data_IF_658097450218
#
_entry.id   IF_658097450218
#
_cell.length_a   1.000
_cell.length_b   1.000
_cell.length_c   1.000
_cell.angle_alpha   90.00
_cell.angle_beta   90.00
_cell.angle_gamma   90.00
#
_symmetry.space_group_name_H-M   'P 1'
#
loop_
_entity.id
_entity.type
_entity.pdbx_description
1 polymer ?
#
# COMPACT_ATOMS: atom_id res chain seq x y z
N UNK A 1 -11.86 10.88 4.08
CA UNK A 1 -11.67 12.42 3.57
C UNK A 1 -10.27 12.74 3.26
N UNK A 2 -9.15 12.60 2.79
CA UNK A 2 -7.92 12.66 1.47
C UNK A 2 -8.54 12.46 0.33
N UNK A 3 -9.23 11.41 -0.04
CA UNK A 3 -9.46 11.36 -1.44
C UNK A 3 -10.97 12.50 -1.90
N UNK A 4 -11.12 12.96 -1.10
CA UNK A 4 -12.51 13.99 -1.18
C UNK A 4 -11.77 15.23 -1.19
N UNK A 5 -10.38 15.16 -0.67
CA UNK A 5 -10.10 17.07 -1.00
C UNK A 5 -9.51 17.18 -1.93
N UNK A 6 -8.55 15.62 -2.26
CA UNK A 6 -7.80 15.53 -3.51
C UNK A 6 -8.87 15.44 -4.64
N UNK A 7 -9.91 15.08 -4.68
CA UNK A 7 -10.91 15.31 -5.79
C UNK A 7 -11.45 16.85 -5.97
N UNK A 8 -12.33 17.05 -5.07
CA UNK A 8 -13.28 18.29 -5.23
C UNK A 8 -11.96 19.44 -4.73
N UNK A 9 -10.91 19.52 -3.74
CA UNK A 9 -10.55 19.99 -3.78
C UNK A 9 -8.99 20.47 -4.49
N UNK A 10 -8.86 19.65 -4.84
CA UNK A 10 -7.44 19.12 -6.27
C UNK A 10 -8.54 20.29 -7.27
N UNK A 11 -9.46 19.93 -8.17
CA UNK A 11 -10.70 20.25 -8.98
C UNK A 11 -10.65 22.16 -8.95
N UNK A 12 -10.67 22.16 -7.31
CA UNK A 12 -10.92 23.55 -7.34
C UNK A 12 -9.66 24.64 -7.41
N UNK A 13 -9.00 23.73 -6.97
CA UNK A 13 -7.21 24.50 -6.92
C UNK A 13 -6.80 24.85 -8.60
N UNK A 14 -7.20 23.58 -9.19
CA UNK A 14 -7.06 23.53 -10.91
C UNK A 14 -7.47 24.92 -11.51
N UNK A 15 -8.52 25.00 -11.17
CA UNK A 15 -10.03 25.85 -11.58
C UNK A 15 -9.53 27.23 -10.85
N UNK A 16 -9.10 27.10 -9.99
CA UNK A 16 -8.70 28.79 -9.49
C UNK A 16 -7.28 29.67 -9.96
N UNK A 17 -6.24 28.20 -10.50
CA UNK A 17 -5.26 28.31 -11.20
C UNK A 17 -5.56 28.98 -12.89
N UNK A 18 -6.47 28.27 -13.41
CA UNK A 18 -6.62 28.16 -15.26
C UNK A 18 -7.48 29.50 -14.81
N UNK A 19 -8.76 30.03 -14.09
CA UNK A 19 -8.94 31.59 -13.64
C UNK A 19 -7.98 32.52 -14.01
N UNK A 20 -6.64 32.18 -13.59
CA UNK A 20 -6.22 33.59 -13.67
C UNK A 20 -5.05 33.51 -14.98
N UNK A 21 -5.16 32.33 -15.51
CA UNK A 21 -5.14 32.13 -17.30
C UNK A 21 -5.75 32.84 -18.31
N UNK A 22 -7.03 32.84 -17.50
CA UNK A 22 -8.46 33.75 -18.35
C UNK A 22 -9.60 31.80 -18.77
N UNK A 23 -9.15 31.03 -18.74
CA UNK A 23 -9.91 29.91 -18.56
C UNK A 23 -10.95 30.01 -17.31
N UNK A 24 -12.14 29.85 -17.82
CA UNK A 24 -13.44 29.97 -17.45
C UNK A 24 -14.13 28.33 -17.56
N UNK A 25 -13.88 27.88 -18.57
CA UNK A 25 -14.21 26.78 -18.86
C UNK A 25 -14.06 25.83 -17.34
N UNK A 26 -15.01 25.07 -17.21
CA UNK A 26 -14.87 23.18 -16.45
C UNK A 26 -13.67 21.96 -17.17
N UNK A 27 -12.99 22.08 -16.20
CA UNK A 27 -11.92 21.09 -16.32
C UNK A 27 -12.42 20.29 -16.07
N UNK A 28 -13.12 19.21 -16.70
CA UNK A 28 -13.11 17.92 -15.80
C UNK A 28 -11.97 16.77 -15.93
N UNK A 29 -11.72 16.62 -14.19
CA UNK A 29 -10.78 16.05 -13.88
C UNK A 29 -10.96 14.69 -13.92
N UNK A 30 -10.17 13.71 -14.57
CA UNK A 30 -10.80 12.27 -14.74
C UNK A 30 -10.84 11.40 -13.00
N UNK A 31 -11.67 10.90 -13.23
CA UNK A 31 -11.46 10.65 -11.45
C UNK A 31 -11.10 9.29 -11.35
N UNK A 32 -10.11 8.47 -12.45
CA UNK A 32 -9.79 7.49 -12.39
C UNK A 32 -8.58 7.98 -11.56
N UNK A 33 -7.46 9.16 -12.56
CA UNK A 33 -6.14 9.13 -12.46
C UNK A 33 -6.10 10.33 -10.59
N UNK A 34 -7.67 11.01 -10.26
CA UNK A 34 -6.94 11.67 -9.19
C UNK A 34 -7.26 11.00 -7.87
N UNK A 35 -8.10 9.93 -8.01
CA UNK A 35 -8.17 8.34 -7.23
C UNK A 35 -7.17 7.76 -6.88
N UNK A 36 -6.65 7.29 -8.15
CA UNK A 36 -5.36 6.54 -7.90
C UNK A 36 -4.14 7.11 -7.36
N UNK A 37 -3.68 8.81 -7.75
CA UNK A 37 -3.14 9.67 -7.09
C UNK A 37 -3.41 9.93 -5.91
N UNK A 38 -4.45 10.11 -5.68
CA UNK A 38 -4.51 9.96 -3.70
C UNK A 38 -4.45 8.91 -3.30
N UNK A 39 -4.58 7.53 -3.31
CA UNK A 39 -4.46 6.21 -2.71
C UNK A 39 -3.09 6.28 -2.91
N UNK A 40 -1.94 6.38 -4.22
CA UNK A 40 -0.94 6.17 -4.17
C UNK A 40 -0.23 6.50 -3.53
N UNK A 41 -0.37 8.23 -3.04
CA UNK A 41 0.00 9.34 -1.91
C UNK A 41 -0.57 8.41 -0.59
N UNK A 42 -1.09 8.04 0.13
CA UNK A 42 -1.23 7.42 0.90
C UNK A 42 -0.60 6.52 1.49
N UNK A 43 -0.87 5.11 0.39
CA UNK A 43 0.05 4.09 0.40
C UNK A 43 1.74 3.90 0.39
N UNK A 44 2.05 5.01 -0.47
CA UNK A 44 3.45 5.76 -0.48
C UNK A 44 4.30 6.39 0.53
N UNK A 45 3.28 7.10 1.74
CA UNK A 45 3.49 7.71 2.93
C UNK A 45 3.51 6.28 3.59
N UNK A 46 2.54 5.28 3.99
CA UNK A 46 2.53 4.05 5.03
C UNK A 46 3.82 3.15 4.29
N UNK A 47 4.04 2.87 2.97
CA UNK A 47 5.13 2.18 2.67
C UNK A 47 6.86 2.76 2.74
N UNK A 48 6.78 3.67 2.96
CA UNK A 48 8.29 5.19 3.67
C UNK A 48 8.41 4.26 4.80
N UNK A 49 7.13 4.40 6.34
CA UNK A 49 7.34 3.81 7.37
C UNK A 49 7.56 2.75 7.37
N UNK A 50 7.07 2.04 6.86
CA UNK A 50 7.48 0.61 6.51
C UNK A 50 9.11 0.48 6.35
N UNK A 51 9.23 0.63 5.55
CA UNK A 51 10.89 0.50 4.69
C UNK A 51 11.92 0.69 6.16
N UNK A 52 11.08 2.73 6.11
CA UNK A 52 11.75 3.19 7.67
C UNK A 52 12.35 2.07 8.77
N UNK A 53 11.43 1.93 9.12
CA UNK A 53 11.30 0.90 10.47
C UNK A 53 11.43 -0.56 10.17
N UNK A 54 11.94 -1.21 8.52
CA UNK A 54 12.71 -2.19 8.71
C UNK A 54 14.23 -1.97 8.67
N UNK A 55 14.33 -0.67 7.91
CA UNK A 55 16.03 -0.40 7.92
C UNK A 55 16.33 0.33 9.50
N UNK A 56 15.50 0.80 10.21
CA UNK A 56 15.94 0.73 11.70
C UNK A 56 16.00 -0.50 12.46
N UNK A 57 15.61 -1.33 12.13
CA UNK A 57 15.96 -3.47 13.13
C UNK A 57 16.52 -3.71 12.83
N UNK A 58 17.58 -3.38 11.41
CA UNK A 58 18.49 -4.15 11.15
C UNK A 58 19.76 -3.67 12.54
N UNK A 59 20.61 -4.25 12.50
CA UNK A 59 21.78 -4.65 13.67
C UNK A 59 22.56 -3.17 13.47
N UNK A 60 23.03 -2.47 14.10
CA UNK A 60 24.00 -1.20 14.04
C UNK A 60 25.19 -2.24 13.86
N UNK A 61 25.48 -3.05 14.47
CA UNK A 61 26.55 -3.88 13.96
C UNK A 61 27.20 -4.25 12.80
N UNK A 62 25.99 -4.34 11.67
CA UNK A 62 26.37 -4.62 10.62
C UNK A 62 26.38 -3.42 9.56
N UNK A 63 26.56 -2.61 9.92
CA UNK A 63 26.69 -1.64 9.75
C UNK A 63 28.11 -1.02 10.21
N UNK A 64 28.60 -1.19 11.01
CA UNK A 64 30.03 -0.98 11.88
C UNK A 64 30.75 -2.04 10.93
N UNK A 65 30.82 -3.45 10.82
CA UNK A 65 31.21 -4.37 10.33
C UNK A 65 31.67 -4.52 8.96
N UNK A 66 30.54 -3.50 7.95
CA UNK A 66 30.54 -3.38 6.46
C UNK A 66 31.79 -2.35 6.36
N UNK A 67 31.80 -1.09 7.27
CA UNK A 67 32.52 -0.01 7.59
C UNK A 67 34.25 -0.57 7.80
N UNK A 68 34.47 -1.37 9.20
CA UNK A 68 35.34 -1.91 9.08
C UNK A 68 35.96 -3.06 7.83
N UNK A 69 35.51 -3.61 7.15
CA UNK A 69 36.05 -4.43 6.06
C UNK A 69 36.01 -3.27 5.02
N UNK A 70 35.75 -2.15 4.68
CA UNK A 70 35.92 -1.01 3.80
C UNK A 70 35.04 -1.53 2.67
N UNK A 71 34.20 -2.14 3.04
CA UNK A 71 32.62 -2.15 1.85
C UNK A 71 32.24 -0.84 1.33
N UNK A 72 32.38 -0.77 -0.22
CA UNK A 72 31.69 0.89 -0.20
C UNK A 72 29.84 0.90 0.04
N UNK A 73 29.84 1.78 0.44
CA UNK A 73 28.32 2.49 0.85
C UNK A 73 27.33 1.73 -0.11
N UNK A 74 27.56 2.28 -1.39
CA UNK A 74 26.90 1.50 -2.52
C UNK A 74 26.60 -0.11 -2.11
N UNK A 75 27.77 -0.87 -2.23
CA UNK A 75 27.75 -1.97 -2.12
C UNK A 75 27.46 -2.32 -0.55
N UNK A 76 27.62 -2.13 0.43
CA UNK A 76 27.13 -2.55 1.90
C UNK A 76 25.00 -2.20 1.33
N UNK A 77 24.80 -0.95 0.93
CA UNK A 77 23.53 -1.38 0.77
C UNK A 77 22.51 -1.99 0.07
N UNK A 78 23.32 -2.20 -1.56
CA UNK A 78 22.62 -3.42 -2.49
C UNK A 78 22.87 -4.83 -1.67
N UNK A 79 24.32 -5.62 -1.39
CA UNK A 79 24.43 -6.26 -0.79
C UNK A 79 24.05 -6.97 0.47
N UNK A 80 24.21 -5.96 1.46
CA UNK A 80 24.00 -6.33 2.89
C UNK A 80 22.25 -5.60 3.32
N UNK A 81 22.03 -4.40 3.71
CA UNK A 81 21.11 -4.36 3.92
C UNK A 81 20.14 -4.27 3.26
N UNK A 82 19.70 -3.76 2.14
CA UNK A 82 18.58 -4.14 1.16
C UNK A 82 17.92 -5.35 1.29
N UNK A 83 18.79 -6.64 1.20
CA UNK A 83 18.21 -8.37 1.16
C UNK A 83 17.56 -8.24 2.61
N UNK A 84 17.81 -7.50 3.51
CA UNK A 84 17.46 -8.03 5.05
C UNK A 84 16.88 -7.20 5.14
N UNK A 85 16.18 -5.92 4.40
CA UNK A 85 15.69 -4.52 4.77
C UNK A 85 14.27 -5.36 4.27
N UNK A 86 14.21 -5.93 2.84
CA UNK A 86 13.17 -6.15 2.17
C UNK A 86 12.12 -7.78 3.25
N UNK A 87 13.36 -8.14 3.59
CA UNK A 87 12.71 -9.48 4.23
C UNK A 87 11.74 -8.62 5.65
N UNK A 88 12.26 -7.68 6.49
CA UNK A 88 11.64 -6.92 7.43
C UNK A 88 10.67 -6.31 6.75
N UNK A 89 10.57 -5.99 5.54
CA UNK A 89 9.38 -4.95 5.16
C UNK A 89 8.45 -5.87 4.58
N UNK A 90 8.50 -6.91 3.76
CA UNK A 90 7.08 -7.87 3.15
C UNK A 90 6.30 -7.87 4.13
N UNK A 91 6.08 -8.53 5.38
CA UNK A 91 4.95 -8.31 6.32
C UNK A 91 4.43 -7.61 6.26
N UNK A 92 5.11 -6.68 6.50
CA UNK A 92 4.40 -4.99 6.62
C UNK A 92 3.88 -4.59 5.59
N UNK A 93 4.38 -4.49 4.40
CA UNK A 93 3.97 -3.83 3.12
C UNK A 93 2.57 -5.06 2.74
N UNK A 94 2.65 -6.08 2.80
CA UNK A 94 0.65 -6.82 2.92
C UNK A 94 0.08 -6.68 4.08
N UNK A 95 0.40 -5.80 5.25
CA UNK A 95 -0.84 -4.79 5.60
C UNK A 95 -1.20 -3.41 4.86
N UNK A 96 -0.08 -2.97 4.33
CA UNK A 96 -0.84 -1.83 3.53
C UNK A 96 -1.36 -2.07 2.69
N UNK A 97 -1.07 -3.40 1.75
CA UNK A 97 -1.93 -3.57 0.29
C UNK A 97 -3.26 -4.00 1.04
N UNK A 98 -3.24 -4.65 2.41
CA UNK A 98 -4.93 -4.88 2.72
C UNK A 98 -5.40 -3.95 2.74
N UNK A 99 -4.69 -2.58 3.23
CA UNK A 99 -5.42 -1.08 3.66
C UNK A 99 -6.07 -0.74 2.39
N UNK A 100 -4.56 -0.31 1.24
CA UNK A 100 -5.27 0.32 -0.13
C UNK A 100 -6.21 -0.84 -0.97
N UNK A 101 -6.46 -1.83 -0.70
CA UNK A 101 -7.37 -2.23 -1.74
C UNK A 101 -8.28 -2.50 -0.54
N UNK A 102 -9.20 -2.00 0.66
CA UNK A 102 -10.34 -1.58 0.78
C UNK A 102 -10.27 0.12 1.03
N UNK A 103 -9.02 0.85 0.70
CA UNK A 103 -9.48 2.08 0.44
C UNK A 103 -9.98 2.20 -1.15
N UNK A 104 -9.70 1.65 -2.27
CA UNK A 104 -10.07 1.55 -3.23
C UNK A 104 -11.66 1.27 -3.60
N UNK A 105 -12.60 1.09 -2.96
CA UNK A 105 -13.87 1.05 -2.48
C UNK A 105 -14.23 2.64 -2.17
N UNK A 106 -13.52 3.43 -1.60
CA UNK A 106 -13.92 4.88 -1.25
C UNK A 106 -13.78 5.62 -2.22
N UNK A 107 -13.13 5.16 -3.91
CA UNK A 107 -13.15 6.07 -4.76
C UNK A 107 -14.26 5.84 -5.63
N UNK A 108 -15.13 4.89 -5.19
CA UNK A 108 -16.00 5.28 -5.86
C UNK A 108 -17.13 6.02 -5.55
N UNK A 109 -17.19 6.78 -4.90
CA UNK A 109 -17.74 7.99 -4.14
C UNK A 109 -17.30 8.98 -5.61
N UNK A 110 -16.23 9.39 -5.51
CA UNK A 110 -15.99 10.31 -6.64
C UNK A 110 -16.61 10.31 -8.36
N UNK A 111 -17.46 9.28 -7.93
CA UNK A 111 -18.62 8.62 -9.45
C UNK A 111 -17.45 7.71 -10.63
N UNK A 112 -16.31 7.22 -9.96
CA UNK A 112 -15.65 6.07 -10.67
C UNK A 112 -15.91 4.71 -10.67
N UNK A 113 -16.45 4.51 -12.08
CA UNK A 113 -17.19 2.87 -12.16
C UNK A 113 -16.01 1.71 -11.73
N UNK A 114 -16.38 1.21 -10.65
CA UNK A 114 -15.92 0.09 -9.48
C UNK A 114 -16.82 -0.59 -9.16
N UNK A 115 -16.02 -1.38 -8.83
CA UNK A 115 -17.15 -3.30 -8.15
C UNK A 115 -18.50 -2.47 -7.02
N UNK A 116 -17.68 -1.18 -6.19
CA UNK A 116 -19.24 -0.67 -5.63
C UNK A 116 -20.17 -0.06 -5.80
N UNK A 117 -19.46 0.89 -6.97
CA UNK A 117 -20.05 1.81 -7.52
C UNK A 117 -21.03 1.12 -8.60
N UNK A 118 -20.76 0.16 -9.06
CA UNK A 118 -21.66 -1.05 -10.12
C UNK A 118 -23.01 -1.68 -9.39
N UNK A 119 -22.19 -2.00 -7.85
CA UNK A 119 -22.88 -2.64 -7.15
C UNK A 119 -24.07 -1.95 -6.32
N UNK A 120 -24.03 -0.48 -6.57
CA UNK A 120 -24.85 0.55 -5.73
C UNK A 120 -25.58 1.00 -7.13
N UNK A 121 -25.42 0.66 -8.57
CA UNK A 121 -26.25 1.36 -9.40
C UNK A 121 -27.43 -0.32 -9.41
N UNK A 122 -26.42 -1.13 -9.32
CA UNK A 122 -27.47 -2.52 -9.65
C UNK A 122 -28.65 -2.37 -8.78
N UNK A 123 -27.57 -1.94 -7.54
CA UNK A 123 -28.93 -2.44 -6.56
C UNK A 123 -29.99 -1.40 -6.39
N UNK A 124 -29.83 0.13 -6.83
CA UNK A 124 -30.66 0.90 -7.18
C UNK A 124 -31.25 0.64 -8.08
N UNK A 125 -31.28 -0.06 -9.20
CA UNK A 125 -32.19 -0.39 -10.63
C UNK A 125 -32.76 -1.82 -9.86
N UNK A 126 -32.31 -2.55 -9.44
CA UNK A 126 -33.51 -3.88 -9.04
C UNK A 126 -34.19 -4.01 -7.66
N UNK A 127 -33.78 -2.78 -6.51
CA UNK A 127 -34.40 -2.64 -5.31
C UNK A 127 -33.74 -4.33 -4.39
N UNK A 128 -32.80 -4.77 -4.85
CA UNK A 128 -32.18 -5.74 -4.35
C UNK A 128 -30.88 -5.32 -3.34
N UNK A 129 -30.64 -4.42 -2.34
CA UNK A 129 -29.36 -4.02 -1.87
C UNK A 129 -28.63 -5.29 -1.13
N UNK A 130 -29.38 -6.34 -0.44
CA UNK A 130 -28.56 -6.87 0.13
C UNK A 130 -27.99 -8.01 -0.88
N UNK A 131 -28.67 -8.41 -2.46
CA UNK A 131 -27.76 -9.39 -3.23
C UNK A 131 -26.24 -8.67 -3.51
N UNK A 132 -26.69 -7.34 -4.08
CA UNK A 132 -25.42 -6.76 -5.06
C UNK A 132 -24.42 -6.32 -3.87
N UNK A 133 -24.62 -6.24 -2.82
CA UNK A 133 -23.83 -5.71 -1.75
C UNK A 133 -22.95 -7.08 -1.35
N UNK A 134 -23.78 -7.95 -0.65
CA UNK A 134 -23.31 -9.42 -0.31
C UNK A 134 -22.10 -9.81 -1.67
N UNK A 135 -22.57 -9.87 -2.96
CA UNK A 135 -21.93 -10.39 -4.13
C UNK A 135 -20.96 -9.28 -4.38
N UNK A 136 -20.57 -8.10 -4.13
CA UNK A 136 -19.66 -7.25 -3.88
C UNK A 136 -18.35 -7.28 -2.63
N UNK A 137 -19.09 -7.92 -1.06
CA UNK A 137 -18.25 -8.64 -0.50
C UNK A 137 -17.64 -9.93 -1.07
N UNK A 138 -18.43 -11.08 -1.43
CA UNK A 138 -17.83 -12.16 -1.81
C UNK A 138 -16.19 -11.45 -2.73
N UNK A 139 -16.63 -10.81 -3.91
CA UNK A 139 -15.73 -10.29 -4.62
C UNK A 139 -14.41 -9.74 -3.88
N UNK A 140 -14.49 -8.84 -2.99
CA UNK A 140 -13.40 -8.21 -2.30
C UNK A 140 -12.61 -9.54 -1.58
N UNK A 141 -13.46 -10.24 -0.83
CA UNK A 141 -12.85 -11.40 -0.33
C UNK A 141 -12.31 -12.14 -1.11
N UNK A 142 -12.70 -12.96 -2.45
CA UNK A 142 -11.77 -13.26 -3.23
C UNK A 142 -10.55 -12.87 -3.23
N UNK A 143 -10.63 -10.96 -4.57
CA UNK A 143 -9.33 -10.56 -3.96
C UNK A 143 -8.55 -10.17 -3.02
N UNK A 144 -9.12 -10.33 -2.08
CA UNK A 144 -8.18 -10.50 -0.70
C UNK A 144 -7.48 -11.98 -0.62
N UNK A 145 -8.32 -12.81 -0.74
CA UNK A 145 -7.45 -14.07 -0.84
C UNK A 145 -6.78 -14.72 -1.56
N UNK A 146 -7.08 -14.38 -2.96
CA UNK A 146 -5.63 -14.43 -3.77
C UNK A 146 -4.51 -13.52 -3.70
N UNK A 147 -4.49 -12.03 -3.38
CA UNK A 147 -3.84 -11.39 -3.13
C UNK A 147 -2.26 -11.63 -1.76
N UNK A 148 -4.02 -11.96 -0.86
CA UNK A 148 -2.63 -12.61 0.34
C UNK A 148 -1.97 -13.88 0.13
N UNK A 149 -2.58 -15.21 -0.69
CA UNK A 149 -1.61 -16.05 -1.14
C UNK A 149 -0.80 -16.06 -1.89
N UNK A 150 -0.62 -14.49 -2.44
CA UNK A 150 0.69 -14.40 -4.00
C UNK A 150 1.30 -14.14 -2.30
N UNK A 151 1.15 -12.79 -1.67
CA UNK A 151 2.11 -12.48 -0.45
C UNK A 151 2.62 -13.17 -0.21
N UNK A 152 1.35 -13.94 0.88
CA UNK A 152 2.70 -15.17 1.55
C UNK A 152 3.12 -16.07 1.23
N UNK A 153 3.28 -16.29 -0.57
CA UNK A 153 4.20 -17.41 -0.98
C UNK A 153 5.84 -16.83 -1.29
N UNK A 154 5.25 -15.27 -1.69
CA UNK A 154 6.66 -14.05 -1.59
C UNK A 154 7.67 -14.10 -0.31
N UNK A 155 6.54 -14.28 1.11
CA UNK A 155 6.95 -13.80 2.59
C UNK A 155 7.91 -15.07 2.83
N UNK A 156 7.29 -16.54 2.33
CA UNK A 156 7.91 -17.48 3.12
C UNK A 156 9.17 -17.58 1.94
N UNK A 157 9.47 -17.14 0.85
CA UNK A 157 10.79 -16.99 -0.04
C UNK A 157 11.70 -16.54 0.58
N UNK A 158 11.18 -15.43 1.01
CA UNK A 158 12.59 -14.26 1.69
C UNK A 158 12.78 -14.42 2.87
N UNK A 159 11.72 -15.21 4.03
CA UNK A 159 11.96 -15.50 5.03
C UNK A 159 12.50 -16.69 5.93
N UNK A 160 12.69 -17.63 5.21
CA UNK A 160 13.70 -18.57 4.80
C UNK A 160 15.13 -18.50 5.78
N UNK A 161 15.57 -17.84 6.26
CA UNK A 161 17.12 -17.07 6.72
C UNK A 161 16.78 -16.83 8.19
N UNK A 162 15.90 -16.16 8.52
CA UNK A 162 15.64 -16.02 10.19
C UNK A 162 14.79 -16.85 10.89
N UNK A 163 14.97 -18.14 10.42
CA UNK A 163 14.53 -19.28 11.81
C UNK A 163 15.46 -19.76 12.48
N UNK A 164 16.72 -19.21 12.28
CA UNK A 164 17.88 -20.02 12.71
C UNK A 164 17.88 -19.06 14.14
N UNK A 165 17.64 -17.71 14.33
CA UNK A 165 18.44 -16.54 15.27
C UNK A 165 17.15 -16.65 16.28
N UNK A 166 15.95 -17.24 16.04
CA UNK A 166 14.83 -17.07 17.15
C UNK A 166 14.52 -18.49 17.87
N UNK A 167 15.28 -19.79 17.67
CA UNK A 167 15.15 -21.08 18.28
C UNK A 167 16.41 -21.50 19.04
N UNK A 168 17.61 -20.52 18.81
CA UNK A 168 18.96 -20.39 19.69
C UNK A 168 18.63 -19.59 20.73
N UNK A 169 17.49 -18.37 20.45
CA UNK A 169 16.78 -17.41 21.94
C UNK A 169 16.60 -17.99 22.70
N UNK A 170 15.53 -18.15 22.44
CA UNK A 170 14.83 -19.35 23.09
C UNK A 170 14.99 -20.75 24.13
N UNK A 171 16.11 -20.96 23.61
CA UNK A 171 17.02 -22.40 24.49
C UNK A 171 18.00 -22.15 25.00
N UNK A 172 18.84 -20.46 25.10
CA UNK A 172 19.77 -20.30 25.88
C UNK A 172 18.65 -19.58 27.22
N UNK A 173 17.33 -19.00 26.96
CA UNK A 173 16.56 -18.49 28.16
C UNK A 173 16.26 -19.78 29.06
N UNK A 174 16.40 -20.92 29.04
CA UNK A 174 15.98 -22.55 29.86
C UNK A 174 17.21 -22.70 30.47
N UNK A 175 18.55 -22.35 30.45
CA UNK A 175 19.76 -22.99 30.77
C UNK A 175 19.90 -21.70 32.18
#
# INVERSE_FOLDING_TARGET
LVIYLFFFGGSGAIMYVASIFGYFEYIEINAFITGSMAIGIISGAYSTEVFRGAIQSIDKGQFEAAKVLGVSKFAQFYKIILPQMLRLAIPNLSNVWQITLKDTSLISVTGLVEIMRQSYIAAGSTRDPLFFYSFAAVLYLLLTYLSMKLINRLEVKYSRGCLLYTSDAADDSLR
#
